data_IF_056568856170
#
_entry.id   IF_056568856170
#
_cell.length_a   1.000
_cell.length_b   1.000
_cell.length_c   1.000
_cell.angle_alpha   90.00
_cell.angle_beta   90.00
_cell.angle_gamma   90.00
#
_symmetry.space_group_name_H-M   'P 1'
#
loop_
_entity.id
_entity.type
_entity.pdbx_description
1 polymer ?
#
# COMPACT_ATOMS: atom_id res chain seq x y z
N UNK A 1 21.90 12.17 24.24
CA UNK A 1 21.92 13.96 23.68
C UNK A 1 22.89 13.60 22.69
N UNK A 2 23.92 12.75 22.23
CA UNK A 2 25.17 12.99 21.76
C UNK A 2 25.03 12.54 20.08
N UNK A 3 23.90 11.62 20.12
CA UNK A 3 23.77 11.19 18.66
C UNK A 3 23.17 11.91 17.31
N UNK A 4 22.53 12.94 18.33
CA UNK A 4 21.56 13.90 17.19
C UNK A 4 22.55 14.55 16.23
N UNK A 5 24.15 15.04 16.82
CA UNK A 5 24.94 15.23 15.37
C UNK A 5 25.77 14.78 14.69
N UNK A 6 24.90 13.76 14.60
CA UNK A 6 25.39 12.64 13.42
C UNK A 6 24.27 12.88 12.50
N UNK A 7 23.26 13.38 12.50
CA UNK A 7 21.75 13.64 11.39
C UNK A 7 21.71 14.99 11.07
N UNK A 8 21.80 14.58 9.86
CA UNK A 8 21.15 15.67 8.79
C UNK A 8 20.50 15.79 8.42
N UNK A 9 19.46 16.65 8.58
CA UNK A 9 18.15 17.32 7.66
C UNK A 9 18.26 18.05 6.64
N UNK A 10 18.28 16.80 5.36
CA UNK A 10 18.14 17.77 3.99
C UNK A 10 16.56 17.95 3.58
N UNK A 11 16.27 19.23 2.94
CA UNK A 11 14.85 19.33 2.69
C UNK A 11 14.78 19.06 0.79
N UNK A 12 13.80 18.81 0.75
CA UNK A 12 13.40 18.58 -1.13
C UNK A 12 12.25 19.44 -1.55
N UNK A 13 11.02 19.72 -0.52
CA UNK A 13 9.88 20.46 -0.80
C UNK A 13 9.40 21.31 0.05
N UNK A 14 8.97 22.19 -0.54
CA UNK A 14 8.20 23.46 0.81
C UNK A 14 6.83 22.99 0.34
N UNK A 15 5.76 22.82 2.09
CA UNK A 15 4.73 22.56 1.33
C UNK A 15 4.09 23.56 1.38
N UNK A 16 4.48 24.76 2.00
CA UNK A 16 3.63 26.17 1.69
C UNK A 16 4.52 27.19 1.89
N UNK A 17 5.12 27.58 1.96
CA UNK A 17 3.57 28.23 0.46
C UNK A 17 3.47 27.41 -1.06
N UNK A 18 2.83 28.25 -1.29
CA UNK A 18 2.91 26.93 -2.39
C UNK A 18 3.43 27.59 -3.91
N UNK A 19 4.92 27.74 -4.37
CA UNK A 19 4.98 28.15 -5.11
C UNK A 19 6.03 27.25 -6.05
N UNK A 20 6.67 27.49 -7.05
CA UNK A 20 7.82 26.13 -8.08
C UNK A 20 8.21 25.56 -7.09
N UNK A 21 9.15 24.58 -7.99
CA UNK A 21 10.53 24.06 -7.39
C UNK A 21 11.39 25.02 -7.21
N UNK A 22 12.16 25.19 -8.13
CA UNK A 22 13.00 26.27 -8.67
C UNK A 22 12.84 27.46 -7.17
N UNK A 23 11.90 28.13 -7.09
CA UNK A 23 11.67 29.13 -5.94
C UNK A 23 11.57 28.37 -4.71
N UNK A 24 11.40 26.95 -4.44
CA UNK A 24 11.19 26.84 -3.16
C UNK A 24 12.55 26.50 -2.78
N UNK A 25 13.62 25.55 -3.51
CA UNK A 25 14.88 25.96 -2.99
C UNK A 25 15.69 26.81 -2.89
N UNK A 26 15.44 28.21 -3.20
CA UNK A 26 15.88 29.14 -3.36
C UNK A 26 15.35 30.19 -1.86
N UNK A 27 13.99 29.50 -1.89
CA UNK A 27 13.63 29.59 -0.35
C UNK A 27 14.09 29.37 1.10
N UNK A 28 14.46 27.99 0.69
CA UNK A 28 15.06 26.85 1.56
C UNK A 28 16.42 27.29 2.18
N UNK A 29 16.97 27.71 0.85
CA UNK A 29 18.37 28.12 0.84
C UNK A 29 18.71 29.82 1.76
N UNK A 30 17.70 30.74 1.78
CA UNK A 30 17.45 32.17 2.29
C UNK A 30 16.81 31.73 3.88
N UNK A 31 16.81 30.24 4.10
CA UNK A 31 16.37 30.09 5.42
C UNK A 31 17.11 29.45 5.83
N UNK A 32 18.62 29.08 5.60
CA UNK A 32 19.55 28.02 6.05
C UNK A 32 19.22 26.78 6.43
N UNK A 33 18.65 26.24 5.20
CA UNK A 33 17.97 24.91 6.18
C UNK A 33 18.72 24.46 4.14
N UNK A 34 19.54 23.44 4.60
CA UNK A 34 19.96 22.88 3.99
C UNK A 34 19.10 21.84 3.09
N UNK A 35 19.46 22.04 1.42
CA UNK A 35 18.36 21.61 0.64
C UNK A 35 19.19 20.24 -0.32
N UNK A 36 18.32 19.47 -1.18
CA UNK A 36 19.11 18.36 -2.03
C UNK A 36 19.65 19.23 -3.03
N UNK A 37 21.01 18.79 -3.40
CA UNK A 37 21.35 19.26 -4.83
C UNK A 37 20.27 19.37 -5.65
N UNK A 38 20.03 20.38 -6.88
CA UNK A 38 19.64 21.08 -7.55
C UNK A 38 20.04 21.76 -8.52
N UNK A 39 19.62 21.76 -9.61
CA UNK A 39 19.64 22.53 -10.46
C UNK A 39 18.19 22.52 -11.39
N UNK A 40 18.60 23.58 -12.37
CA UNK A 40 17.25 24.24 -13.03
C UNK A 40 16.96 24.41 -14.73
N UNK A 41 17.33 23.30 -15.48
CA UNK A 41 17.53 23.79 -16.98
C UNK A 41 16.44 23.17 -18.11
N UNK A 42 16.50 24.26 -18.87
CA UNK A 42 15.46 24.50 -19.95
C UNK A 42 14.95 23.05 -20.78
N UNK A 43 15.78 22.28 -21.36
CA UNK A 43 15.66 21.01 -21.57
C UNK A 43 16.55 20.10 -21.09
N UNK A 44 16.08 18.72 -21.27
CA UNK A 44 16.89 17.72 -20.28
C UNK A 44 17.00 16.33 -21.30
N UNK A 45 17.56 15.54 -21.57
CA UNK A 45 17.84 14.43 -22.46
C UNK A 45 18.60 13.63 -21.67
N UNK A 46 18.22 12.04 -22.40
CA UNK A 46 19.17 11.28 -21.43
C UNK A 46 20.69 11.21 -21.15
N UNK A 47 21.64 12.15 -22.43
CA UNK A 47 22.63 12.75 -22.35
C UNK A 47 22.87 13.61 -21.31
N UNK A 48 22.32 13.90 -20.83
CA UNK A 48 22.76 15.11 -20.01
C UNK A 48 22.55 15.04 -18.44
N UNK A 49 21.42 14.42 -18.65
CA UNK A 49 20.82 13.71 -17.08
C UNK A 49 21.82 12.65 -16.40
N UNK A 50 22.52 11.77 -17.54
CA UNK A 50 23.75 10.60 -17.24
C UNK A 50 24.59 11.43 -16.93
N UNK A 51 24.85 12.21 -17.76
CA UNK A 51 26.16 13.59 -17.26
C UNK A 51 26.10 14.05 -15.58
N UNK A 52 24.93 14.48 -15.56
CA UNK A 52 24.95 14.94 -14.18
C UNK A 52 24.36 14.17 -13.08
N UNK A 53 24.01 12.73 -13.14
CA UNK A 53 24.13 11.69 -12.16
C UNK A 53 25.09 11.28 -12.16
N UNK A 54 26.43 11.18 -13.00
CA UNK A 54 27.53 10.71 -12.30
C UNK A 54 28.73 11.39 -11.99
N UNK A 55 27.98 12.96 -12.79
CA UNK A 55 28.61 13.69 -11.87
C UNK A 55 28.24 14.30 -10.18
N UNK A 56 27.00 14.27 -10.20
CA UNK A 56 26.68 14.42 -8.61
C UNK A 56 26.97 12.91 -7.73
N UNK A 57 26.88 11.57 -8.22
CA UNK A 57 27.71 10.70 -7.24
C UNK A 57 28.76 10.95 -6.98
N UNK A 58 29.83 11.21 -8.04
CA UNK A 58 31.23 11.36 -7.52
C UNK A 58 31.34 12.54 -6.43
N UNK A 59 30.66 13.95 -6.68
CA UNK A 59 30.89 14.88 -6.25
C UNK A 59 30.14 15.43 -4.78
N UNK A 60 28.76 14.74 -4.96
CA UNK A 60 27.86 14.91 -3.31
C UNK A 60 28.13 14.37 -2.72
N UNK A 61 28.40 15.17 -1.63
CA UNK A 61 27.91 14.62 0.30
C UNK A 61 27.71 13.42 0.34
N UNK A 62 26.20 13.06 -0.04
CA UNK A 62 25.10 11.73 0.25
C UNK A 62 25.27 11.00 -0.94
N UNK A 63 25.31 9.55 -0.73
CA UNK A 63 24.87 8.35 -2.24
C UNK A 63 23.75 8.61 -2.41
N UNK A 64 23.44 8.90 -3.93
CA UNK A 64 22.49 8.95 -4.50
C UNK A 64 22.29 8.07 -5.50
N UNK A 65 21.27 7.08 -5.76
CA UNK A 65 20.85 6.09 -6.43
C UNK A 65 20.00 6.57 -7.85
N UNK A 66 19.81 7.51 -7.80
CA UNK A 66 19.05 8.90 -8.98
C UNK A 66 18.83 10.14 -9.04
N UNK A 67 18.22 10.88 -9.60
CA UNK A 67 18.06 11.95 -9.67
C UNK A 67 16.25 12.39 -10.06
N UNK A 68 15.85 13.24 -9.06
CA UNK A 68 14.38 12.97 -9.45
C UNK A 68 14.21 14.55 -10.69
N UNK A 69 13.29 13.90 -11.99
CA UNK A 69 13.40 15.46 -12.64
C UNK A 69 12.03 15.52 -12.65
N UNK A 70 11.53 16.80 -12.44
CA UNK A 70 10.42 17.68 -12.06
C UNK A 70 9.91 18.54 -13.33
N UNK A 71 8.92 18.78 -13.55
CA UNK A 71 8.18 20.28 -14.50
C UNK A 71 8.04 21.03 -13.18
N UNK A 72 8.99 22.33 -13.40
CA UNK A 72 8.91 23.42 -12.88
C UNK A 72 7.60 24.56 -12.39
N UNK A 73 6.40 23.90 -12.95
CA UNK A 73 5.13 24.23 -12.66
C UNK A 73 4.76 24.06 -11.27
N UNK A 74 3.91 25.22 -11.01
CA UNK A 74 2.93 25.05 -9.63
C UNK A 74 2.01 23.36 -10.05
N UNK A 75 2.67 22.56 -8.98
CA UNK A 75 1.18 21.10 -9.38
C UNK A 75 0.71 21.31 -8.16
N UNK A 76 -1.10 20.87 -8.16
CA UNK A 76 -1.35 20.50 -7.37
C UNK A 76 -1.13 18.95 -6.09
N UNK A 77 -0.29 19.22 -4.63
CA UNK A 77 -0.11 17.88 -4.23
C UNK A 77 -1.07 16.85 -4.12
N UNK A 78 -0.92 15.50 -4.74
CA UNK A 78 -1.91 14.55 -4.59
C UNK A 78 -1.03 13.50 -4.00
N UNK A 79 -1.73 12.75 -3.05
CA UNK A 79 -1.34 11.39 -2.27
C UNK A 79 -1.03 10.10 -3.59
N UNK A 80 -0.21 10.61 -4.43
CA UNK A 80 0.34 9.29 -5.54
C UNK A 80 1.23 9.94 -6.41
N UNK A 81 1.85 9.18 -7.24
CA UNK A 81 3.25 9.46 -7.68
C UNK A 81 2.68 10.36 -8.77
N UNK A 82 3.71 11.45 -8.79
CA UNK A 82 3.79 12.97 -9.62
C UNK A 82 3.24 12.52 -11.16
N UNK A 83 2.49 12.81 -11.76
CA UNK A 83 2.32 12.66 -13.31
C UNK A 83 3.59 13.79 -13.88
N UNK A 84 3.78 14.76 -13.47
CA UNK A 84 4.61 16.13 -13.33
C UNK A 84 6.31 15.58 -13.14
N UNK A 85 6.74 14.49 -12.62
CA UNK A 85 7.98 13.98 -12.11
C UNK A 85 8.31 12.52 -12.56
N UNK A 86 9.40 12.54 -13.10
CA UNK A 86 9.97 11.36 -12.53
C UNK A 86 11.13 10.86 -12.14
N UNK A 87 11.80 9.78 -11.92
CA UNK A 87 12.95 9.53 -11.91
C UNK A 87 13.66 8.75 -12.57
N UNK A 88 15.23 9.42 -12.45
CA UNK A 88 15.99 8.99 -13.78
C UNK A 88 17.33 7.94 -13.30
N UNK A 89 17.73 6.98 -13.19
CA UNK A 89 18.20 6.07 -12.59
C UNK A 89 19.03 5.58 -14.23
N UNK A 90 20.75 5.17 -13.97
CA UNK A 90 21.49 4.90 -14.93
C UNK A 90 22.36 3.50 -14.05
N UNK A 91 22.74 2.58 -14.53
CA UNK A 91 23.63 1.31 -14.20
C UNK A 91 24.70 2.01 -14.36
N UNK A 92 26.08 2.06 -13.47
CA UNK A 92 27.16 2.38 -13.48
C UNK A 92 27.96 0.87 -14.01
N UNK A 93 29.11 0.69 -14.47
CA UNK A 93 29.87 -0.21 -15.04
C UNK A 93 30.68 -0.62 -13.71
N UNK A 94 30.30 -0.33 -12.33
CA UNK A 94 31.08 -0.44 -10.93
C UNK A 94 29.86 -1.38 -10.60
N UNK A 95 28.86 -1.42 -10.51
CA UNK A 95 27.86 -2.13 -9.83
C UNK A 95 27.36 -3.47 -11.07
N UNK A 96 28.31 -3.74 -11.87
CA UNK A 96 27.72 -4.99 -12.25
C UNK A 96 29.23 -5.82 -12.44
N UNK A 97 29.30 -7.12 -11.53
CA UNK A 97 30.06 -8.04 -11.66
C UNK A 97 29.87 -9.51 -12.30
N UNK A 98 30.93 -10.49 -12.83
CA UNK A 98 30.62 -11.91 -13.02
C UNK A 98 30.78 -12.09 -12.10
N UNK A 99 30.15 -13.35 -11.69
CA UNK A 99 29.85 -14.54 -10.38
C UNK A 99 29.77 -15.89 -10.88
N UNK A 100 30.21 -16.86 -10.23
CA UNK A 100 29.75 -18.33 -10.67
C UNK A 100 28.72 -18.81 -9.90
N UNK A 101 27.32 -19.58 -10.51
CA UNK A 101 26.38 -19.81 -9.77
C UNK A 101 26.95 -21.31 -8.84
N UNK A 102 26.75 -21.32 -7.27
CA UNK A 102 27.13 -22.25 -6.48
C UNK A 102 25.88 -23.36 -6.29
N UNK A 103 24.30 -22.76 -6.30
CA UNK A 103 23.35 -23.27 -5.76
C UNK A 103 21.85 -22.54 -6.80
N UNK A 104 20.53 -22.86 -6.41
CA UNK A 104 19.57 -22.35 -6.73
C UNK A 104 18.67 -22.85 -5.37
N UNK A 105 18.11 -21.62 -4.91
CA UNK A 105 17.26 -22.16 -3.66
C UNK A 105 16.06 -21.84 -3.92
N UNK A 106 15.06 -23.01 -4.11
CA UNK A 106 13.69 -22.72 -4.61
C UNK A 106 12.84 -22.40 -2.92
N UNK A 107 12.15 -21.32 -3.09
CA UNK A 107 11.63 -21.06 -2.20
C UNK A 107 9.98 -20.98 -2.42
N UNK A 108 9.10 -21.60 -1.39
CA UNK A 108 7.34 -21.31 -2.29
C UNK A 108 6.84 -20.42 -1.62
N UNK A 109 6.13 -19.59 -2.17
CA UNK A 109 5.29 -18.31 -1.86
C UNK A 109 4.44 -18.68 -1.07
N UNK A 110 3.19 -17.89 -0.49
CA UNK A 110 2.11 -17.91 -0.05
C UNK A 110 1.09 -18.84 -1.23
N UNK A 111 1.60 -18.49 -2.36
CA UNK A 111 -0.06 -19.21 -3.15
C UNK A 111 0.89 -20.31 -3.53
N UNK A 112 1.83 -21.11 -3.23
CA UNK A 112 2.61 -22.54 -4.17
C UNK A 112 3.74 -21.99 -5.16
N UNK A 113 3.78 -20.50 -5.12
CA UNK A 113 4.59 -20.68 -6.92
C UNK A 113 6.24 -20.25 -5.88
N UNK A 114 6.68 -21.53 -6.47
CA UNK A 114 8.09 -21.46 -6.35
C UNK A 114 9.23 -20.39 -6.70
N UNK A 115 9.67 -19.48 -5.67
CA UNK A 115 10.81 -18.50 -6.42
C UNK A 115 11.86 -19.01 -5.93
N UNK A 116 12.87 -18.76 -6.91
CA UNK A 116 14.22 -18.70 -7.31
C UNK A 116 15.24 -17.18 -6.87
N UNK A 117 16.49 -18.18 -5.86
CA UNK A 117 17.01 -17.42 -5.55
C UNK A 117 18.83 -18.57 -5.72
N UNK A 118 19.13 -17.35 -6.29
CA UNK A 118 20.37 -18.11 -6.99
C UNK A 118 21.35 -17.91 -6.33
N UNK A 119 21.89 -18.48 -5.84
CA UNK A 119 23.61 -18.70 -4.37
C UNK A 119 24.83 -18.67 -5.73
N UNK A 120 25.69 -17.37 -5.47
CA UNK A 120 26.53 -17.38 -6.12
C UNK A 120 27.99 -17.63 -5.87
N UNK A 121 29.06 -17.53 -6.32
CA UNK A 121 30.57 -17.23 -5.10
C UNK A 121 30.71 -15.89 -4.31
N UNK A 122 30.88 -15.57 -3.60
CA UNK A 122 30.53 -14.18 -3.32
C UNK A 122 31.70 -13.10 -3.93
N UNK A 123 30.77 -12.09 -4.13
CA UNK A 123 31.74 -11.20 -5.14
C UNK A 123 31.53 -9.47 -4.01
N UNK A 124 31.99 -8.64 -4.43
CA UNK A 124 32.27 -7.17 -3.48
C UNK A 124 31.43 -6.13 -4.71
N UNK A 125 30.74 -5.72 -4.49
CA UNK A 125 29.81 -4.62 -5.40
C UNK A 125 29.50 -2.96 -4.34
N UNK A 126 30.20 -2.23 -4.45
CA UNK A 126 30.56 -1.22 -4.16
C UNK A 126 30.35 -1.04 -2.09
N UNK A 127 31.16 -2.13 -1.75
CA UNK A 127 31.62 -2.44 -0.42
C UNK A 127 30.41 -3.48 0.31
N UNK A 128 29.92 -3.77 -0.91
CA UNK A 128 28.98 -4.82 0.15
C UNK A 128 29.00 -5.93 -0.55
N UNK A 129 29.30 -7.09 0.13
CA UNK A 129 29.44 -8.47 -0.08
C UNK A 129 27.89 -9.65 -0.49
N UNK A 130 27.81 -9.74 -1.87
CA UNK A 130 26.64 -10.57 -2.56
C UNK A 130 27.21 -11.83 -2.83
N UNK A 131 26.09 -12.16 -2.09
CA UNK A 131 26.13 -13.86 -2.24
C UNK A 131 24.79 -15.00 -3.00
N UNK A 132 23.64 -13.53 -2.73
CA UNK A 132 22.55 -14.34 -3.53
C UNK A 132 22.29 -13.22 -4.58
N UNK A 133 21.76 -13.29 -5.15
CA UNK A 133 20.59 -12.96 -6.66
C UNK A 133 19.40 -13.49 -6.55
N UNK A 134 18.67 -12.33 -7.15
CA UNK A 134 16.91 -13.07 -7.55
C UNK A 134 17.00 -13.91 -9.24
N UNK A 135 17.29 -14.86 -9.07
CA UNK A 135 16.46 -15.89 -10.43
C UNK A 135 14.97 -15.20 -11.11
N UNK A 136 14.86 -14.44 -11.01
CA UNK A 136 12.98 -13.62 -11.50
C UNK A 136 12.32 -14.78 -11.34
N UNK A 137 12.49 -15.83 -12.19
CA UNK A 137 11.19 -16.69 -12.24
C UNK A 137 11.47 -18.12 -12.52
N UNK A 138 10.77 -19.05 -13.06
CA UNK A 138 11.24 -20.47 -13.66
C UNK A 138 11.67 -20.68 -14.81
N UNK A 139 10.45 -20.20 -15.51
CA UNK A 139 11.04 -20.15 -16.83
C UNK A 139 12.36 -19.26 -17.57
N UNK A 140 12.82 -18.23 -16.62
CA UNK A 140 14.16 -17.62 -16.87
C UNK A 140 15.20 -18.36 -16.35
N UNK A 141 15.04 -19.43 -15.17
CA UNK A 141 16.17 -20.21 -14.61
C UNK A 141 16.34 -21.19 -15.79
N UNK A 142 14.98 -21.57 -16.11
CA UNK A 142 15.37 -23.04 -17.20
C UNK A 142 15.63 -22.67 -18.83
N UNK A 143 15.05 -21.53 -19.37
CA UNK A 143 15.68 -20.98 -20.86
C UNK A 143 17.13 -20.03 -20.71
N UNK A 144 17.74 -20.26 -19.84
CA UNK A 144 18.67 -19.60 -19.73
C UNK A 144 19.86 -20.52 -19.12
N UNK A 145 19.25 -21.90 -18.77
CA UNK A 145 19.90 -22.73 -18.04
C UNK A 145 20.51 -22.64 -17.02
N UNK A 146 20.29 -21.56 -15.73
CA UNK A 146 20.90 -21.16 -15.21
C UNK A 146 20.97 -22.70 -13.96
N UNK A 147 22.07 -23.11 -13.63
CA UNK A 147 22.31 -24.19 -12.69
C UNK A 147 23.91 -24.00 -11.93
N UNK A 148 24.32 -25.48 -11.61
CA UNK A 148 25.43 -25.36 -10.94
C UNK A 148 26.69 -24.79 -11.81
N UNK A 149 27.89 -23.85 -11.66
CA UNK A 149 28.55 -23.80 -12.26
C UNK A 149 28.46 -22.70 -13.88
N UNK A 150 27.40 -22.37 -13.66
CA UNK A 150 26.92 -21.21 -14.86
C UNK A 150 27.45 -19.93 -14.47
N UNK A 151 28.50 -19.07 -15.35
CA UNK A 151 29.13 -17.84 -15.18
C UNK A 151 27.79 -16.44 -15.40
N UNK A 152 27.24 -15.52 -14.10
CA UNK A 152 26.26 -14.36 -14.34
C UNK A 152 26.93 -13.23 -14.25
N UNK A 153 26.30 -12.50 -14.63
CA UNK A 153 26.89 -11.00 -14.60
C UNK A 153 25.61 -10.92 -13.45
N UNK A 154 26.29 -9.99 -12.74
CA UNK A 154 25.15 -9.90 -10.98
C UNK A 154 25.41 -8.23 -11.65
N UNK A 155 24.10 -7.93 -11.46
CA UNK A 155 23.73 -6.03 -11.26
C UNK A 155 23.21 -6.24 -9.71
N UNK A 156 24.03 -5.00 -9.39
CA UNK A 156 23.11 -4.31 -7.95
C UNK A 156 23.13 -2.46 -8.00
N UNK A 157 21.93 -2.22 -9.01
CA UNK A 157 21.55 -1.00 -9.34
C UNK A 157 20.59 -0.69 -8.25
N UNK A 158 20.91 0.82 -7.31
CA UNK A 158 20.93 1.17 -6.14
C UNK A 158 20.82 0.53 -4.98
N UNK A 159 20.71 0.55 -3.60
CA UNK A 159 20.41 -0.47 -2.61
C UNK A 159 19.90 -1.49 -2.67
N UNK A 160 19.14 -1.87 -3.98
CA UNK A 160 18.15 -3.13 -4.00
C UNK A 160 18.64 -4.16 -4.16
N UNK A 161 17.65 -5.28 -4.50
CA UNK A 161 18.20 -6.60 -4.30
C UNK A 161 19.31 -7.02 -5.53
N UNK A 162 20.28 -7.84 -5.82
CA UNK A 162 20.62 -8.02 -6.52
C UNK A 162 20.60 -9.06 -7.64
N UNK A 163 20.52 -8.78 -9.16
CA UNK A 163 19.61 -9.84 -9.73
C UNK A 163 20.77 -10.31 -10.84
N UNK A 164 19.96 -11.18 -11.19
CA UNK A 164 21.15 -11.71 -12.72
C UNK A 164 20.84 -10.65 -13.79
N UNK A 165 21.59 -9.82 -14.19
CA UNK A 165 21.69 -9.16 -15.60
C UNK A 165 21.45 -10.33 -17.08
N UNK A 166 22.72 -10.83 -17.27
CA UNK A 166 23.00 -11.87 -18.09
C UNK A 166 23.76 -13.00 -18.01
N UNK A 167 23.19 -14.22 -18.44
CA UNK A 167 23.94 -15.47 -18.34
C UNK A 167 24.92 -15.21 -19.15
N UNK A 168 26.22 -15.48 -18.96
CA UNK A 168 27.59 -15.53 -19.62
C UNK A 168 27.78 -16.88 -20.47
N UNK A 169 27.82 -17.64 -19.07
CA UNK A 169 28.21 -18.91 -19.74
C UNK A 169 26.80 -20.17 -18.96
N UNK A 170 26.25 -20.42 -19.62
CA UNK A 170 24.71 -21.29 -18.74
C UNK A 170 25.86 -22.94 -18.10
N UNK A 171 25.02 -23.36 -17.88
CA UNK A 171 25.29 -24.60 -16.95
C UNK A 171 24.94 -26.08 -18.14
N UNK A 172 25.12 -27.00 -18.09
CA UNK A 172 24.71 -28.20 -18.57
C UNK A 172 23.34 -28.77 -18.66
N UNK A 173 22.95 -28.48 -17.60
CA UNK A 173 21.76 -28.30 -17.12
C UNK A 173 20.73 -27.33 -15.92
N UNK A 174 19.90 -26.80 -16.40
CA UNK A 174 19.09 -26.05 -15.55
C UNK A 174 18.88 -26.43 -13.87
N UNK A 175 19.26 -25.96 -12.74
CA UNK A 175 18.85 -26.53 -11.75
C UNK A 175 17.66 -25.97 -11.36
N UNK A 176 16.34 -26.95 -11.30
CA UNK A 176 14.75 -26.75 -10.96
C UNK A 176 14.26 -26.99 -9.74
N UNK A 177 13.57 -26.89 -9.05
CA UNK A 177 13.47 -27.20 -7.50
C UNK A 177 13.02 -29.10 -7.80
N UNK A 178 13.55 -29.27 -6.38
CA UNK A 178 14.14 -30.72 -5.86
C UNK A 178 12.43 -31.27 -5.60
N UNK A 179 11.41 -30.39 -5.50
CA UNK A 179 10.37 -31.03 -5.05
C UNK A 179 9.09 -31.44 -6.36
N UNK A 180 8.22 -31.91 -6.08
CA UNK A 180 7.53 -32.57 -7.33
C UNK A 180 6.87 -30.91 -7.57
N UNK A 181 7.09 -30.09 -8.67
CA UNK A 181 6.18 -29.15 -9.37
C UNK A 181 5.20 -29.12 -10.26
N UNK A 182 4.80 -28.42 -10.74
CA UNK A 182 4.03 -28.23 -12.03
C UNK A 182 4.48 -26.96 -12.28
N UNK A 183 4.31 -26.54 -13.79
CA UNK A 183 4.36 -25.32 -14.69
C UNK A 183 2.85 -24.64 -14.00
N UNK A 184 3.22 -23.31 -14.02
CA UNK A 184 1.61 -22.78 -14.12
C UNK A 184 1.02 -22.39 -15.30
N UNK A 185 0.07 -22.08 -15.49
CA UNK A 185 -0.87 -22.04 -17.13
C UNK A 185 -0.10 -21.76 -17.89
N UNK A 186 0.62 -20.15 -17.70
CA UNK A 186 1.55 -19.31 -18.31
C UNK A 186 2.98 -20.47 -18.53
N UNK A 187 3.47 -20.79 -18.18
CA UNK A 187 4.74 -21.72 -17.94
C UNK A 187 5.66 -20.95 -17.86
N UNK A 188 5.51 -19.56 -16.92
CA UNK A 188 6.27 -18.93 -16.51
C UNK A 188 7.08 -18.83 -14.98
N UNK A 189 5.46 -19.65 -14.13
CA UNK A 189 6.68 -19.51 -12.65
C UNK A 189 5.94 -21.41 -12.08
N UNK A 190 7.02 -22.02 -11.86
CA UNK A 190 7.20 -23.27 -11.12
C UNK A 190 5.88 -23.52 -10.06
N UNK A 191 5.04 -24.11 -9.75
CA UNK A 191 4.07 -24.22 -8.52
C UNK A 191 4.20 -25.74 -8.06
N UNK A 192 4.57 -25.60 -6.81
CA UNK A 192 4.38 -26.94 -5.79
C UNK A 192 3.36 -27.69 -6.18
N UNK A 193 3.30 -28.82 -6.25
CA UNK A 193 1.94 -29.92 -6.70
C UNK A 193 1.22 -30.13 -5.57
N UNK A 194 1.78 -30.42 -4.10
CA UNK A 194 1.21 -30.49 -3.21
C UNK A 194 1.56 -28.72 -1.99
N UNK A 195 0.53 -28.41 -2.28
CA UNK A 195 -0.37 -26.84 -1.12
C UNK A 195 -0.35 -27.16 0.58
N UNK A 196 -0.62 -28.48 0.79
CA UNK A 196 -0.23 -28.73 2.39
C UNK A 196 1.17 -28.98 2.63
N UNK A 197 1.67 -28.03 2.88
CA UNK A 197 3.12 -28.17 3.37
C UNK A 197 2.90 -26.34 4.24
N UNK A 198 4.01 -26.91 5.48
CA UNK A 198 3.85 -26.40 6.62
C UNK A 198 5.07 -25.38 6.15
N UNK A 199 5.62 -24.99 5.05
CA UNK A 199 6.73 -23.85 4.43
C UNK A 199 4.99 -22.69 4.50
N UNK A 200 4.02 -23.34 3.00
CA UNK A 200 3.24 -22.22 2.77
C UNK A 200 2.50 -22.05 3.71
N UNK A 201 2.03 -22.81 4.50
CA UNK A 201 0.96 -22.37 5.97
C UNK A 201 1.94 -21.08 6.55
N UNK A 202 3.17 -21.48 7.28
CA UNK A 202 3.65 -20.30 7.85
C UNK A 202 4.01 -19.07 6.64
N UNK A 203 3.92 -19.24 5.49
CA UNK A 203 4.42 -18.03 4.38
C UNK A 203 2.71 -17.31 4.27
N UNK A 204 1.77 -17.79 4.51
CA UNK A 204 0.38 -17.19 4.05
C UNK A 204 -0.05 -16.96 5.94
N UNK A 205 0.09 -17.60 6.91
CA UNK A 205 0.04 -17.03 8.72
C UNK A 205 1.39 -15.71 8.30
N UNK A 206 2.29 -15.74 8.13
CA UNK A 206 3.36 -14.64 8.13
C UNK A 206 3.13 -13.61 7.09
N UNK A 207 2.20 -14.05 5.78
CA UNK A 207 1.82 -12.04 5.26
C UNK A 207 0.67 -11.84 6.17
N UNK A 208 -0.50 -12.82 6.70
CA UNK A 208 -1.78 -12.19 7.17
C UNK A 208 -1.04 -11.42 8.90
N UNK A 209 0.27 -12.27 9.30
CA UNK A 209 0.44 -11.40 10.75
C UNK A 209 1.11 -10.19 10.53
N UNK A 210 2.08 -9.85 9.11
CA UNK A 210 2.68 -8.81 8.60
C UNK A 210 1.50 -7.66 8.28
N UNK A 211 0.43 -8.16 8.13
CA UNK A 211 -0.32 -6.73 7.53
C UNK A 211 -1.04 -6.75 8.63
N UNK A 212 -1.37 -7.46 9.68
CA UNK A 212 -1.77 -6.72 11.32
C UNK A 212 -1.04 -6.15 11.78
N UNK A 213 0.64 -6.28 11.72
CA UNK A 213 1.53 -5.35 12.26
C UNK A 213 1.26 -5.85 13.68
N UNK A 214 1.43 -7.50 13.68
CA UNK A 214 1.43 -8.06 14.88
C UNK A 214 3.17 -7.79 15.71
N UNK A 215 2.92 -8.03 16.70
CA UNK A 215 4.65 -7.05 17.48
C UNK A 215 4.87 -8.95 17.99
N UNK A 216 6.19 -9.11 17.63
CA UNK A 216 6.78 -10.45 18.65
C UNK A 216 6.30 -11.67 17.93
N UNK A 217 5.78 -11.84 16.63
CA UNK A 217 5.19 -12.63 15.73
C UNK A 217 5.92 -13.06 14.62
N UNK A 218 7.46 -12.66 14.74
CA UNK A 218 8.45 -13.04 13.45
C UNK A 218 8.28 -14.09 12.79
N UNK A 219 8.99 -14.92 11.88
CA UNK A 219 8.90 -15.79 10.87
C UNK A 219 9.59 -17.25 11.87
N UNK A 220 10.46 -16.93 12.37
CA UNK A 220 10.96 -18.17 13.73
C UNK A 220 9.41 -18.35 14.50
N UNK A 221 9.04 -17.67 14.91
CA UNK A 221 7.64 -17.84 16.01
C UNK A 221 6.46 -18.64 15.35
N UNK A 222 5.94 -18.14 13.81
CA UNK A 222 5.59 -18.48 13.13
C UNK A 222 5.68 -20.01 13.03
N UNK A 223 6.67 -20.45 12.46
CA UNK A 223 7.25 -21.71 12.60
C UNK A 223 6.69 -22.38 13.47
N UNK A 224 7.16 -22.19 14.91
CA UNK A 224 6.93 -22.24 16.57
C UNK A 224 5.15 -23.17 16.09
N UNK A 225 4.40 -22.32 15.97
CA UNK A 225 2.95 -22.09 15.78
C UNK A 225 2.47 -22.99 14.55
N UNK A 226 2.94 -23.27 13.21
CA UNK A 226 2.28 -23.74 12.63
C UNK A 226 2.76 -25.63 12.93
N UNK A 227 4.60 -25.84 13.41
CA UNK A 227 4.73 -27.15 13.94
C UNK A 227 3.53 -27.79 15.02
N UNK A 228 3.10 -26.92 15.57
CA UNK A 228 2.14 -27.12 16.90
C UNK A 228 1.09 -27.43 16.75
N UNK A 229 0.92 -27.21 15.52
CA UNK A 229 -0.80 -27.47 14.78
C UNK A 229 -1.48 -26.10 14.94
N UNK A 230 -1.14 -24.66 14.88
CA UNK A 230 -1.42 -23.67 14.64
C UNK A 230 -1.65 -23.27 13.20
N UNK A 231 -1.51 -23.51 12.16
CA UNK A 231 -1.39 -23.86 10.72
C UNK A 231 -2.08 -23.17 10.03
N UNK A 232 -3.22 -22.79 10.26
CA UNK A 232 -4.07 -21.83 9.75
C UNK A 232 -4.94 -20.40 10.59
N UNK A 233 -5.32 -19.51 9.67
CA UNK A 233 -5.65 -18.65 10.01
C UNK A 233 -6.34 -18.37 11.17
N UNK A 234 -7.62 -19.36 10.61
CA UNK A 234 -8.84 -19.30 11.93
C UNK A 234 -7.91 -20.20 13.32
N UNK A 235 -7.44 -20.97 13.34
CA UNK A 235 -6.57 -21.20 14.48
C UNK A 235 -5.59 -20.39 14.74
N UNK A 236 -5.11 -19.69 14.27
CA UNK A 236 -4.50 -18.66 14.69
C UNK A 236 -5.30 -17.18 15.19
N UNK A 237 -6.40 -16.94 14.67
CA UNK A 237 -7.28 -15.99 15.43
C UNK A 237 -7.93 -16.64 16.74
N UNK A 238 -8.07 -17.88 16.78
CA UNK A 238 -8.46 -18.40 18.04
C UNK A 238 -7.39 -18.85 19.11
N UNK A 239 -6.28 -18.62 18.72
CA UNK A 239 -5.06 -18.88 19.63
C UNK A 239 -5.34 -18.34 21.24
N UNK A 240 -4.88 -18.99 22.17
CA UNK A 240 -5.21 -18.95 23.46
C UNK A 240 -3.77 -18.25 24.18
N UNK A 241 -3.56 -17.90 25.22
CA UNK A 241 -2.45 -17.28 26.14
C UNK A 241 -1.61 -18.70 26.59
N UNK A 242 -2.78 -19.48 27.06
CA UNK A 242 -1.95 -20.91 27.45
C UNK A 242 -1.86 -21.77 26.31
N UNK A 243 -2.31 -21.81 24.94
CA UNK A 243 -1.58 -22.35 23.66
C UNK A 243 0.11 -21.71 23.87
N UNK A 244 -0.28 -20.37 23.72
CA UNK A 244 1.07 -19.88 23.32
C UNK A 244 2.62 -20.45 24.66
N UNK A 245 1.64 -20.13 25.72
CA UNK A 245 2.89 -20.58 26.97
C UNK A 245 3.60 -21.81 26.48
N UNK A 246 2.57 -22.81 26.01
CA UNK A 246 2.72 -24.39 25.89
C UNK A 246 3.90 -24.05 24.78
N UNK A 247 4.42 -23.36 24.32
CA UNK A 247 5.12 -23.53 23.34
C UNK A 247 6.65 -22.91 23.79
N UNK A 248 7.82 -23.53 23.24
CA UNK A 248 8.77 -23.45 23.73
C UNK A 248 9.49 -22.09 23.69
N UNK A 249 10.02 -20.91 24.21
CA UNK A 249 10.58 -20.06 24.58
C UNK A 249 9.59 -18.75 24.64
N UNK A 250 8.16 -18.75 24.91
CA UNK A 250 7.11 -18.10 24.99
C UNK A 250 7.14 -17.74 27.08
N UNK A 251 6.56 -16.66 27.01
CA UNK A 251 6.40 -16.80 28.59
C UNK A 251 4.63 -15.89 28.51
N UNK A 252 4.37 -15.84 29.62
CA UNK A 252 2.76 -15.50 29.88
C UNK A 252 2.62 -13.59 29.31
N UNK A 253 3.77 -13.10 29.90
CA UNK A 253 3.99 -11.36 29.02
C UNK A 253 3.96 -11.49 27.78
N UNK A 254 4.59 -12.28 27.24
CA UNK A 254 4.66 -12.49 25.62
C UNK A 254 4.11 -13.01 24.98
N UNK A 255 2.79 -14.34 25.58
CA UNK A 255 1.73 -14.82 24.93
C UNK A 255 0.56 -13.79 24.81
N UNK A 256 0.50 -13.03 26.48
CA UNK A 256 -0.57 -12.17 26.30
C UNK A 256 -0.59 -10.79 25.73
N UNK A 257 0.68 -10.25 24.68
CA UNK A 257 1.15 -9.26 24.18
C UNK A 257 0.42 -9.84 22.77
N UNK A 258 0.94 -10.98 22.48
CA UNK A 258 0.24 -11.57 20.64
C UNK A 258 -1.14 -11.77 21.21
N UNK A 259 -1.64 -12.19 21.89
CA UNK A 259 -3.33 -12.56 21.64
C UNK A 259 -4.40 -11.52 21.96
N UNK A 260 -3.51 -10.38 22.46
CA UNK A 260 -4.16 -9.47 23.17
C UNK A 260 -4.07 -8.35 21.14
N UNK A 261 -2.61 -8.09 20.68
CA UNK A 261 -2.23 -7.63 19.43
C UNK A 261 -3.41 -8.57 18.56
N UNK A 262 -3.35 -9.30 18.07
CA UNK A 262 -4.17 -10.26 17.32
C UNK A 262 -5.82 -9.35 17.37
N UNK A 263 -6.52 -9.56 18.23
CA UNK A 263 -7.43 -9.62 19.05
C UNK A 263 -7.98 -7.64 18.66
N UNK A 264 -6.88 -6.93 19.08
CA UNK A 264 -7.07 -5.25 18.68
C UNK A 264 -6.94 -4.93 17.10
N UNK A 265 -6.25 -5.78 16.45
CA UNK A 265 -5.68 -5.63 15.01
C UNK A 265 -6.55 -5.93 14.13
N UNK A 266 -7.15 -7.04 14.31
CA UNK A 266 -8.42 -7.51 13.72
C UNK A 266 -9.46 -6.86 14.25
N UNK A 267 -10.01 -5.90 15.37
CA UNK A 267 -11.08 -5.57 15.61
C UNK A 267 -10.90 -4.15 14.70
N UNK A 268 -9.46 -3.40 14.67
CA UNK A 268 -9.72 -2.16 13.85
C UNK A 268 -9.45 -2.18 12.92
N UNK A 269 -9.11 -3.48 11.68
CA UNK A 269 -8.97 -3.41 10.33
C UNK A 269 -10.50 -2.99 9.94
N UNK A 270 -10.40 -2.71 8.67
CA UNK A 270 -10.95 -2.77 7.39
C UNK A 270 -11.29 -3.57 6.77
N UNK A 271 -12.96 -4.18 6.26
CA UNK A 271 -13.42 -5.33 5.80
C UNK A 271 -12.20 -5.55 4.43
N UNK A 272 -11.90 -4.65 3.63
CA UNK A 272 -11.35 -4.71 2.39
C UNK A 272 -10.00 -5.49 2.64
N UNK A 273 -8.76 -4.65 4.23
CA UNK A 273 -7.78 -5.35 4.76
C UNK A 273 -8.09 -7.38 5.04
N UNK A 274 -9.04 -7.50 5.57
CA UNK A 274 -9.29 -8.91 6.10
C UNK A 274 -9.22 -9.63 4.78
N UNK A 275 -10.45 -9.40 3.61
CA UNK A 275 -9.92 -9.84 2.75
C UNK A 275 -9.14 -9.70 2.17
N UNK A 276 -8.34 -9.32 1.88
CA UNK A 276 -7.16 -9.13 1.57
C UNK A 276 -5.78 -10.12 1.81
N UNK A 277 -5.81 -9.86 3.46
CA UNK A 277 -5.19 -10.28 4.35
C UNK A 277 -5.29 -12.01 4.56
N UNK A 278 -6.25 -12.29 4.39
CA UNK A 278 -6.67 -14.10 4.57
C UNK A 278 -6.56 -15.18 3.23
N UNK A 279 -5.68 -14.21 2.33
CA UNK A 279 -5.51 -15.00 0.67
C UNK A 279 -6.70 -16.15 0.46
N UNK A 280 -7.44 -16.19 0.81
CA UNK A 280 -9.20 -16.41 0.09
C UNK A 280 -9.38 -16.08 -1.26
N UNK A 281 -8.96 -14.90 -1.88
CA UNK A 281 -9.50 -14.52 -2.85
C UNK A 281 -8.42 -15.02 -4.26
N UNK A 282 -6.98 -15.60 -3.52
CA UNK A 282 -5.86 -15.76 -4.09
C UNK A 282 -4.81 -14.76 -5.19
N UNK A 283 -4.22 -14.76 -5.73
CA UNK A 283 -3.12 -14.28 -6.02
C UNK A 283 -3.58 -12.93 -6.95
N UNK A 284 -3.42 -12.07 -6.91
CA UNK A 284 -3.49 -10.98 -7.32
C UNK A 284 -4.91 -10.17 -7.19
N UNK A 285 -5.61 -11.05 -5.88
CA UNK A 285 -6.58 -10.07 -5.40
C UNK A 285 -5.94 -9.40 -4.07
N UNK A 286 -5.63 -8.76 -3.86
CA UNK A 286 -5.40 -7.46 -2.50
C UNK A 286 -6.28 -6.89 -1.91
N UNK A 287 -5.74 -6.29 -1.43
CA UNK A 287 -6.49 -5.36 -0.18
C UNK A 287 -7.07 -4.09 -1.21
N UNK A 288 -6.41 -3.19 -2.12
CA UNK A 288 -6.52 -2.24 -2.95
C UNK A 288 -7.57 -2.51 -4.06
N UNK A 289 -7.40 -3.93 -4.83
CA UNK A 289 -8.24 -4.52 -5.43
C UNK A 289 -9.86 -4.85 -5.03
N UNK A 290 -9.58 -5.22 -4.01
CA UNK A 290 -10.94 -5.63 -3.08
C UNK A 290 -11.62 -4.38 -2.82
N UNK A 291 -11.04 -3.33 -2.10
CA UNK A 291 -11.25 -2.27 -1.70
C UNK A 291 -11.95 -1.23 -2.70
N UNK A 292 -11.21 -1.61 -4.18
CA UNK A 292 -12.05 -0.72 -5.55
C UNK A 292 -13.79 -1.60 -5.24
N UNK A 293 -13.66 -2.78 -5.91
CA UNK A 293 -14.80 -3.59 -5.97
C UNK A 293 -15.85 -3.32 -4.56
N UNK A 294 -15.42 -3.51 -3.31
CA UNK A 294 -16.19 -2.95 -2.44
C UNK A 294 -16.90 -1.49 -2.49
N UNK A 295 -16.41 -0.56 -3.06
CA UNK A 295 -16.43 0.53 -3.15
C UNK A 295 -17.78 1.06 -3.74
N UNK A 296 -17.54 0.36 -5.60
CA UNK A 296 -18.61 0.52 -6.45
C UNK A 296 -19.59 -0.27 -6.33
N UNK A 297 -19.60 -1.71 -5.36
CA UNK A 297 -20.94 -2.61 -5.23
C UNK A 297 -20.58 -3.45 -3.81
N UNK A 298 -21.11 -2.22 -2.91
CA UNK A 298 -21.22 -2.37 -1.10
C UNK A 298 -21.37 -3.75 -0.72
N UNK A 299 -22.72 -4.32 -1.88
CA UNK A 299 -23.45 -5.74 -1.38
C UNK A 299 -23.10 -6.46 -1.77
N UNK A 300 -21.90 -6.69 -2.88
CA UNK A 300 -21.34 -7.78 -3.72
C UNK A 300 -21.41 -9.23 -3.05
N UNK A 301 -20.94 -8.94 -1.69
CA UNK A 301 -20.80 -10.26 -0.76
C UNK A 301 -22.00 -11.01 -0.54
N UNK A 302 -23.59 -9.83 -0.17
CA UNK A 302 -24.70 -10.57 0.33
C UNK A 302 -25.50 -10.36 -0.66
N UNK A 303 -25.33 -9.90 -2.19
CA UNK A 303 -26.58 -9.62 -2.94
C UNK A 303 -27.03 -11.12 -3.49
N UNK A 304 -28.53 -11.46 -3.67
CA UNK A 304 -28.58 -12.57 -4.34
C UNK A 304 -28.72 -12.63 -5.77
N UNK A 305 -27.73 -11.22 -6.09
CA UNK A 305 -27.32 -11.76 -7.56
C UNK A 305 -26.70 -12.71 -8.02
N UNK A 306 -27.08 -13.15 -9.65
CA UNK A 306 -25.92 -14.25 -10.04
C UNK A 306 -24.58 -13.99 -10.10
N UNK A 307 -24.14 -15.50 -9.97
CA UNK A 307 -22.56 -15.48 -10.09
C UNK A 307 -21.96 -14.52 -11.56
N UNK A 308 -22.80 -14.71 -12.76
CA UNK A 308 -23.01 -13.63 -13.76
C UNK A 308 -22.77 -12.50 -13.92
N UNK A 309 -23.93 -11.90 -12.80
CA UNK A 309 -24.07 -10.64 -13.18
C UNK A 309 -23.25 -9.55 -12.09
N UNK A 310 -22.19 -10.46 -10.89
CA UNK A 310 -21.44 -9.92 -10.04
C UNK A 310 -19.76 -10.16 -10.79
N UNK A 311 -19.93 -10.84 -12.16
CA UNK A 311 -18.81 -10.94 -12.65
C UNK A 311 -18.97 -10.15 -14.17
N UNK A 312 -19.86 -9.74 -14.15
CA UNK A 312 -19.83 -8.59 -15.28
C UNK A 312 -19.72 -7.33 -14.00
N UNK A 313 -19.99 -6.88 -13.43
CA UNK A 313 -20.29 -5.89 -12.78
C UNK A 313 -18.52 -5.18 -12.50
N UNK A 314 -18.02 -6.71 -11.97
CA UNK A 314 -16.82 -6.45 -11.31
C UNK A 314 -15.52 -5.80 -12.94
N UNK A 315 -16.10 -6.87 -13.76
CA UNK A 315 -15.46 -6.73 -15.35
C UNK A 315 -15.41 -5.27 -16.08
N UNK A 316 -16.13 -4.85 -15.29
CA UNK A 316 -16.82 -3.20 -15.88
C UNK A 316 -15.74 -2.40 -14.83
N UNK A 317 -15.16 -2.36 -13.96
CA UNK A 317 -14.50 -1.96 -13.13
C UNK A 317 -12.57 -1.81 -14.12
N UNK A 318 -12.00 -0.92 -14.12
CA UNK A 318 -10.70 -0.22 -14.23
C UNK A 318 -9.81 -1.19 -14.21
N UNK A 319 -9.12 -2.00 -14.38
CA UNK A 319 -7.71 -2.83 -13.76
C UNK A 319 -8.25 -4.38 -14.12
N UNK A 320 -9.95 -4.49 -14.07
CA UNK A 320 -10.11 -6.01 -13.65
C UNK A 320 -10.40 -6.97 -15.13
N UNK A 321 -9.98 -7.63 -14.97
CA UNK A 321 -10.27 -8.68 -16.25
C UNK A 321 -11.39 -9.71 -15.96
N UNK A 322 -11.86 -10.26 -16.83
CA UNK A 322 -12.72 -11.27 -16.51
C UNK A 322 -12.26 -12.73 -15.80
N UNK A 323 -11.00 -13.36 -16.26
CA UNK A 323 -10.10 -13.83 -15.09
C UNK A 323 -10.52 -13.58 -13.61
N UNK A 324 -10.18 -12.49 -13.61
CA UNK A 324 -9.91 -12.06 -12.29
C UNK A 324 -11.20 -11.46 -11.27
N UNK A 325 -12.44 -10.68 -11.84
CA UNK A 325 -13.84 -11.17 -12.11
C UNK A 325 -14.27 -12.23 -11.22
N UNK A 326 -14.27 -13.56 -12.08
CA UNK A 326 -14.35 -14.54 -11.93
C UNK A 326 -13.86 -15.25 -10.97
N UNK A 327 -12.55 -15.10 -10.39
CA UNK A 327 -12.04 -15.97 -9.52
C UNK A 327 -12.75 -15.06 -8.11
N UNK A 328 -12.80 -14.13 -8.45
CA UNK A 328 -13.09 -12.85 -7.13
C UNK A 328 -14.63 -13.39 -6.57
N UNK A 329 -15.80 -13.95 -7.54
CA UNK A 329 -17.04 -14.43 -7.07
C UNK A 329 -16.85 -15.74 -6.82
N UNK A 330 -16.36 -16.46 -7.28
CA UNK A 330 -16.13 -18.07 -7.20
C UNK A 330 -15.59 -17.99 -5.32
N UNK A 331 -15.30 -16.94 -5.00
CA UNK A 331 -14.22 -16.99 -3.57
C UNK A 331 -15.11 -16.66 -2.64
N UNK A 332 -16.38 -16.22 -3.09
CA UNK A 332 -17.12 -15.25 -2.06
C UNK A 332 -17.65 -16.49 -1.01
N UNK A 333 -18.11 -17.84 -1.75
CA UNK A 333 -18.59 -18.32 -0.21
C UNK A 333 -17.99 -19.10 0.63
N UNK A 334 -16.23 -18.92 -0.08
CA UNK A 334 -15.23 -19.52 0.96
C UNK A 334 -14.97 -18.33 1.82
N UNK A 335 -15.40 -17.17 1.39
CA UNK A 335 -14.45 -15.74 2.41
C UNK A 335 -15.93 -15.97 3.51
N UNK A 336 -16.79 -16.38 3.08
CA UNK A 336 -18.20 -16.02 4.23
C UNK A 336 -18.31 -17.03 4.95
N UNK A 337 -18.03 -18.42 4.50
CA UNK A 337 -17.25 -19.72 5.28
C UNK A 337 -16.05 -18.84 6.30
N UNK A 338 -15.08 -18.65 6.58
CA UNK A 338 -14.17 -17.94 7.01
C UNK A 338 -14.65 -16.71 7.78
N UNK A 339 -15.65 -16.21 7.38
CA UNK A 339 -16.47 -15.27 8.76
C UNK A 339 -17.07 -15.78 9.35
N UNK A 340 -17.85 -16.70 9.30
CA UNK A 340 -18.55 -17.59 10.18
C UNK A 340 -17.89 -18.16 11.12
N UNK A 341 -16.73 -19.27 10.30
CA UNK A 341 -16.11 -19.79 11.45
C UNK A 341 -14.99 -18.95 12.66
N UNK A 342 -14.74 -17.72 12.20
CA UNK A 342 -14.53 -17.24 13.19
C UNK A 342 -14.79 -15.82 13.46
N UNK A 343 -15.88 -16.36 14.05
CA UNK A 343 -17.23 -14.79 14.48
C UNK A 343 -16.67 -13.67 14.62
N UNK A 344 -16.32 -13.48 12.67
CA UNK A 344 -16.47 -11.64 12.15
C UNK A 344 -17.39 -11.28 11.46
N UNK A 345 -18.31 -11.72 11.75
CA UNK A 345 -19.55 -11.22 11.02
C UNK A 345 -19.79 -10.12 11.46
N UNK A 346 -19.30 -9.49 12.19
CA UNK A 346 -19.40 -7.88 12.94
C UNK A 346 -18.44 -6.86 11.78
N UNK A 347 -18.05 -7.62 11.08
CA UNK A 347 -17.13 -6.78 10.10
C UNK A 347 -17.72 -6.35 8.73
N UNK A 348 -18.45 -7.20 8.33
CA UNK A 348 -19.40 -7.62 7.12
C UNK A 348 -20.55 -6.62 7.75
N UNK A 349 -21.53 -6.41 9.22
CA UNK A 349 -22.34 -5.46 9.38
C UNK A 349 -21.44 -4.22 9.60
N UNK A 350 -20.67 -3.94 10.44
CA UNK A 350 -19.96 -2.47 10.31
C UNK A 350 -19.84 -2.15 8.63
N UNK A 351 -19.28 -2.80 7.92
CA UNK A 351 -19.35 -2.52 6.41
C UNK A 351 -20.24 -2.00 5.93
N UNK A 352 -21.48 -2.74 6.08
CA UNK A 352 -22.45 -2.13 5.07
C UNK A 352 -23.30 -1.17 6.25
N UNK A 353 -23.15 -1.59 7.18
CA UNK A 353 -23.72 0.33 7.99
C UNK A 353 -22.93 1.21 7.62
N UNK A 354 -21.49 1.53 7.75
CA UNK A 354 -20.92 2.87 7.17
C UNK A 354 -21.40 2.88 6.05
N UNK A 355 -21.29 1.82 5.24
CA UNK A 355 -21.98 2.43 3.32
C UNK A 355 -23.08 2.93 3.31
N UNK A 356 -24.21 2.42 4.24
CA UNK A 356 -25.56 2.89 4.08
C UNK A 356 -25.77 4.16 4.45
N UNK A 357 -24.98 4.55 5.87
CA UNK A 357 -24.30 5.72 6.24
C UNK A 357 -24.10 6.54 5.36
N UNK A 358 -22.98 6.07 4.49
CA UNK A 358 -22.08 7.24 3.75
C UNK A 358 -23.38 7.30 2.07
N UNK A 359 -23.90 6.37 1.77
CA UNK A 359 -25.13 6.91 0.81
C UNK A 359 -26.29 7.42 1.21
N UNK A 360 -26.78 8.15 2.33
CA UNK A 360 -27.47 8.59 3.13
C UNK A 360 -27.30 10.11 2.82
N UNK A 361 -25.83 10.18 3.71
CA UNK A 361 -25.28 11.76 3.56
C UNK A 361 -25.01 11.46 1.67
N UNK A 362 -24.10 11.56 1.03
CA UNK A 362 -24.07 11.83 -0.35
C UNK A 362 -25.26 12.25 -0.97
N UNK A 363 -26.60 11.59 -0.84
CA UNK A 363 -27.95 12.04 -1.16
C UNK A 363 -28.93 12.79 -0.32
N UNK A 364 -27.97 13.45 0.58
CA UNK A 364 -28.62 14.60 1.55
C UNK A 364 -28.30 15.60 0.59
N UNK A 365 -29.21 16.84 0.90
CA UNK A 365 -29.46 17.75 -0.09
C UNK A 365 -28.32 19.05 0.89
N UNK A 366 -27.50 18.61 1.70
CA UNK A 366 -26.97 19.49 2.54
C UNK A 366 -25.39 18.92 1.91
N UNK A 367 -25.28 17.41 1.15
CA UNK A 367 -23.82 17.69 0.79
C UNK A 367 -22.96 17.98 0.06
N UNK A 368 -21.78 18.19 0.47
CA UNK A 368 -20.35 19.26 0.30
C UNK A 368 -21.43 20.84 0.24
N UNK A 369 -22.20 21.22 0.95
CA UNK A 369 -22.35 22.22 0.85
C UNK A 369 -22.38 22.97 1.86
N UNK A 370 -21.20 23.96 1.60
CA UNK A 370 -20.47 25.10 2.32
C UNK A 370 -21.40 25.77 3.26
N UNK A 371 -21.75 25.99 3.87
CA UNK A 371 -22.66 26.74 5.08
C UNK A 371 -21.83 27.87 6.32
N UNK A 372 -22.15 28.93 6.59
CA UNK A 372 -21.76 29.88 7.57
C UNK A 372 -22.46 29.99 8.74
N UNK A 373 -22.29 29.38 9.72
CA UNK A 373 -23.08 30.23 10.98
C UNK A 373 -22.69 31.67 11.17
N UNK A 374 -23.59 32.24 11.54
CA UNK A 374 -23.04 33.45 11.84
C UNK A 374 -23.94 34.15 13.01
N UNK A 375 -23.84 34.78 14.29
CA UNK A 375 -24.05 35.74 15.07
C UNK A 375 -24.74 34.95 16.26
N UNK A 376 -24.12 33.26 15.71
CA UNK A 376 -24.34 32.28 17.12
C UNK A 376 -23.67 30.87 17.35
N UNK A 377 -23.59 30.39 18.04
CA UNK A 377 -22.32 29.51 18.19
C UNK A 377 -23.47 28.17 19.22
N UNK A 378 -24.03 26.92 18.06
CA UNK A 378 -24.64 25.71 18.31
C UNK A 378 -24.19 24.46 18.26
N UNK A 379 -23.24 23.88 18.89
CA UNK A 379 -22.24 22.26 18.45
C UNK A 379 -23.30 21.55 18.41
N UNK A 380 -24.72 21.45 18.70
CA UNK A 380 -25.85 20.04 18.24
C UNK A 380 -25.88 20.24 16.75
N UNK A 381 -26.24 21.41 16.97
CA UNK A 381 -26.94 21.98 15.08
C UNK A 381 -25.52 21.64 14.32
N UNK A 382 -24.29 22.45 14.60
CA UNK A 382 -22.88 21.88 14.08
C UNK A 382 -22.67 20.49 13.87
N UNK A 383 -22.56 19.60 14.60
CA UNK A 383 -22.83 18.67 14.30
C UNK A 383 -23.70 17.40 13.48
N UNK A 384 -24.67 18.39 13.72
CA UNK A 384 -26.33 17.67 12.69
C UNK A 384 -25.36 18.27 11.27
N UNK A 385 -25.34 18.99 10.87
CA UNK A 385 -24.94 19.69 9.55
C UNK A 385 -23.82 18.58 9.23
N UNK A 386 -22.80 18.29 9.89
CA UNK A 386 -21.44 17.44 9.36
C UNK A 386 -21.92 16.10 9.28
N UNK A 387 -22.64 15.62 10.01
CA UNK A 387 -23.36 14.21 9.89
C UNK A 387 -24.30 14.31 8.33
N UNK A 388 -24.94 15.55 7.66
CA UNK A 388 -25.35 15.19 6.47
C UNK A 388 -25.15 16.08 5.14
N UNK A 389 -22.95 16.12 5.60
CA UNK A 389 -22.26 16.40 4.99
C UNK A 389 -22.30 17.68 4.26
N UNK A 390 -23.01 18.35 5.17
CA UNK A 390 -22.15 19.68 4.99
C UNK A 390 -20.95 20.44 5.42
N UNK A 391 -20.16 21.36 4.75
CA UNK A 391 -18.93 21.85 5.13
C UNK A 391 -19.18 23.26 5.74
N UNK A 392 -18.79 23.32 7.05
CA UNK A 392 -18.94 24.24 7.86
C UNK A 392 -17.08 25.27 7.47
N UNK A 393 -18.42 26.34 7.22
CA UNK A 393 -17.08 27.29 6.59
C UNK A 393 -16.90 28.20 7.74
N UNK A 394 -15.45 29.21 8.11
CA UNK A 394 -15.39 29.75 9.15
C UNK A 394 -15.35 31.20 8.70
N UNK A 395 -15.40 31.72 7.27
CA UNK A 395 -15.42 32.76 7.04
C UNK A 395 -16.95 32.61 5.42
N UNK A 396 -17.04 33.88 5.18
CA UNK A 396 -18.20 34.06 4.30
C UNK A 396 -17.57 34.04 3.11
N UNK A 397 -17.53 33.50 1.99
CA UNK A 397 -16.85 33.40 0.53
C UNK A 397 -18.18 33.60 -0.48
N UNK A 398 -17.23 33.88 -2.05
CA UNK A 398 -18.00 33.69 -3.27
C UNK A 398 -18.77 32.09 -3.62
N UNK A 399 -18.08 31.05 -2.42
CA UNK A 399 -18.05 29.65 -2.85
C UNK A 399 -19.18 29.22 -1.62
N UNK A 400 -19.79 29.92 -0.57
CA UNK A 400 -20.73 29.69 0.55
C UNK A 400 -21.87 29.97 0.18
N UNK A 401 -22.79 28.22 0.35
CA UNK A 401 -23.95 27.98 -0.60
C UNK A 401 -25.26 28.58 0.46
N UNK A 402 -24.77 29.01 1.84
CA UNK A 402 -25.75 29.25 2.87
C UNK A 402 -24.88 29.90 3.81
N UNK A 403 -25.59 30.87 4.71
CA UNK A 403 -25.27 31.60 6.00
C UNK A 403 -26.72 31.14 6.59
N UNK A 404 -26.26 30.97 7.84
CA UNK A 404 -27.71 30.53 8.84
C UNK A 404 -27.20 31.69 9.79
N UNK A 405 -28.24 32.22 10.09
CA UNK A 405 -28.10 33.42 11.26
C UNK A 405 -29.43 32.98 12.49
N UNK A 406 -29.19 33.52 13.62
CA UNK A 406 -30.22 33.43 14.61
C UNK A 406 -31.64 34.53 14.03
N UNK A 407 -31.37 35.45 13.83
CA UNK A 407 -32.38 36.48 13.61
C UNK A 407 -31.82 37.21 12.32
N UNK A 408 -32.79 37.36 11.54
CA UNK A 408 -32.90 38.35 10.11
C UNK A 408 -32.78 39.74 10.39
N UNK A 409 -33.06 40.18 12.03
CA UNK A 409 -33.51 41.53 12.69
C UNK A 409 -31.84 42.50 12.67
N UNK A 410 -30.95 41.57 12.87
CA UNK A 410 -29.86 41.50 13.81
C UNK A 410 -28.78 40.97 12.63
N UNK A 411 -28.25 42.03 11.37
CA UNK A 411 -27.70 40.94 10.53
C UNK A 411 -26.39 41.90 10.51
N UNK A 412 -24.93 41.18 10.83
CA UNK A 412 -23.85 42.08 10.77
C UNK A 412 -23.67 42.38 9.25
N UNK A 413 -22.61 43.21 9.01
CA UNK A 413 -21.98 43.72 7.85
C UNK A 413 -21.77 42.80 6.83
N UNK A 414 -20.90 41.66 7.51
CA UNK A 414 -21.11 40.44 6.70
C UNK A 414 -21.32 39.73 6.09
N UNK A 415 -22.82 39.43 6.71
CA UNK A 415 -24.19 39.01 6.66
C UNK A 415 -24.76 39.91 5.73
N UNK A 416 -24.79 41.22 5.61
CA UNK A 416 -25.84 42.01 4.48
C UNK A 416 -24.64 41.85 3.30
N UNK A 417 -23.32 41.82 3.09
CA UNK A 417 -22.48 42.03 1.85
C UNK A 417 -22.96 40.37 1.37
N UNK A 418 -23.01 39.23 2.06
CA UNK A 418 -23.96 38.23 1.27
C UNK A 418 -24.83 37.96 0.82
N UNK A 419 -25.91 38.84 1.01
CA UNK A 419 -26.94 39.23 0.91
C UNK A 419 -26.92 39.74 -0.39
N UNK A 420 -25.92 40.80 -0.47
CA UNK A 420 -26.08 41.91 -1.68
C UNK A 420 -25.09 40.86 -2.97
N UNK A 421 -24.52 39.47 -2.43
CA UNK A 421 -23.28 38.70 -3.34
C UNK A 421 -24.86 37.50 -4.19
N UNK A 422 -26.46 37.90 -3.58
CA UNK A 422 -26.72 36.73 -3.81
C UNK A 422 -26.67 34.86 -3.30
N UNK A 423 -25.88 35.32 -1.89
CA UNK A 423 -25.89 34.23 -1.27
C UNK A 423 -26.96 33.94 -0.19
N UNK A 424 -27.57 32.60 -0.36
CA UNK A 424 -29.08 32.58 0.83
C UNK A 424 -28.91 32.65 2.04
N UNK A 425 -29.02 33.17 3.33
CA UNK A 425 -29.67 33.65 4.19
C UNK A 425 -30.68 33.33 4.88
N UNK A 426 -30.69 32.62 5.63
CA UNK A 426 -32.30 31.83 6.62
C UNK A 426 -31.80 32.14 8.33
N UNK A 427 -32.27 31.75 8.81
CA UNK A 427 -33.02 31.78 10.24
C UNK A 427 -32.13 30.14 10.32
N UNK A 428 -31.89 29.99 11.85
CA UNK A 428 -31.88 28.65 11.90
C UNK A 428 -32.93 27.76 11.16
N UNK A 429 -34.34 28.53 12.31
CA UNK A 429 -35.63 27.74 11.92
C UNK A 429 -35.89 27.22 10.78
N UNK A 430 -35.74 28.57 9.81
CA UNK A 430 -36.42 28.39 8.73
C UNK A 430 -35.41 27.06 7.74
N UNK A 431 -33.81 27.16 8.13
CA UNK A 431 -33.48 26.64 7.42
C UNK A 431 -33.45 24.81 7.57
N UNK A 432 -33.61 24.77 9.44
CA UNK A 432 -34.24 23.20 10.29
C UNK A 432 -35.09 22.84 9.34
N UNK A 433 -36.50 24.00 9.32
CA UNK A 433 -38.02 23.14 8.41
C UNK A 433 -37.51 23.09 6.74
N UNK A 434 -36.29 23.47 6.13
CA UNK A 434 -36.29 23.43 4.56
C UNK A 434 -35.70 21.86 4.77
N UNK A 435 -34.39 22.06 5.52
CA UNK A 435 -33.39 20.87 5.12
C UNK A 435 -33.03 19.95 5.57
N UNK A 436 -33.47 20.07 6.88
CA UNK A 436 -33.48 19.01 8.33
C UNK A 436 -34.00 18.11 8.47
#
# INVERSE_FOLDING_TARGET
>A
PDKFSDIDFVAYEVIKPTIKISEQMEWLNTHNVITVRNITADNVDNESLSKILVDWRESYEYEIDGIIVADDNIHPRKNKNPKHAFAFKMVLSDQIMESKVVDIIWTPSKHGYLKPRVQIEPINIKGATIEFATGHNADFIYKNKIGIGALVEIIRSGDVIPKIQKVITPAEQPKMPDVEWNWNETKVDAVVENKDNNIIKAKEIEAFVNKLEIANLGPGNIKKFVNAGFDTIPKILSITVEDIIALPGFKEKSANKIVNSIKTQVNTMSLSALMGSVNVFGRGMGEKRIKIILKNYPDILTSNETNEEKINKIKALNGFAKKTATLFVEKIPQFMEFIENTNLQNKLEEFIKSNSEEKKQNNHPLNNKKIKLSGFRDKEFQKQLEIRGADLQTNISKKTDFVIVKDMDDLSDKVQKAIENNIRVLTKTDFEKKYM
#
